data_IF_037347552891
#
_entry.id   IF_037347552891
#
_cell.length_a   1.000
_cell.length_b   1.000
_cell.length_c   1.000
_cell.angle_alpha   90.00
_cell.angle_beta   90.00
_cell.angle_gamma   90.00
#
_symmetry.space_group_name_H-M   'P 1'
#
loop_
_entity.id
_entity.type
_entity.pdbx_description
1 polymer ?
#
# COMPACT_ATOMS: atom_id res chain seq x y z
N UNK A 1 -0.09 67.59 10.00
CA UNK A 1 1.49 67.13 10.88
C UNK A 1 1.75 65.83 10.67
N UNK A 2 3.61 65.97 9.76
CA UNK A 2 3.46 64.29 9.24
C UNK A 2 4.65 63.82 10.64
N UNK A 3 4.11 62.79 10.67
CA UNK A 3 4.98 62.35 11.98
C UNK A 3 6.22 61.85 11.05
N UNK A 4 7.63 62.29 11.87
CA UNK A 4 8.66 61.86 10.92
C UNK A 4 8.80 60.51 11.91
N UNK A 5 9.09 58.95 11.20
CA UNK A 5 9.38 58.59 11.97
C UNK A 5 11.07 58.04 11.65
N UNK A 6 12.29 58.44 13.19
CA UNK A 6 13.20 58.02 12.88
C UNK A 6 13.89 57.32 12.32
N UNK A 7 14.34 57.05 11.82
CA UNK A 7 15.14 56.00 10.53
C UNK A 7 16.05 54.98 11.95
N UNK A 8 16.10 55.54 13.11
CA UNK A 8 16.75 54.50 13.99
C UNK A 8 15.99 53.45 14.20
N UNK A 9 14.81 53.49 14.55
CA UNK A 9 13.28 52.84 14.87
C UNK A 9 12.67 51.47 13.85
N UNK A 10 13.75 51.78 12.61
CA UNK A 10 13.47 50.68 11.67
C UNK A 10 14.56 49.69 11.85
N UNK A 11 15.47 50.16 12.05
CA UNK A 11 16.98 49.24 12.64
C UNK A 11 16.63 48.40 13.61
N UNK A 12 16.06 49.01 14.33
CA UNK A 12 15.86 48.40 15.78
C UNK A 12 14.82 47.36 15.69
N UNK A 13 13.82 47.37 15.01
CA UNK A 13 12.72 46.71 14.44
C UNK A 13 13.22 45.29 13.74
N UNK A 14 14.59 45.82 12.34
CA UNK A 14 14.79 45.02 11.81
C UNK A 14 15.55 43.83 12.57
N UNK A 15 16.20 44.75 13.54
CA UNK A 15 17.31 43.40 14.52
C UNK A 15 16.73 42.64 15.88
N UNK A 16 14.98 43.07 16.07
CA UNK A 16 14.48 42.44 16.99
C UNK A 16 13.92 40.99 15.86
N UNK A 17 13.37 41.44 14.87
CA UNK A 17 13.05 39.99 14.10
C UNK A 17 13.97 39.21 13.60
N UNK A 18 15.47 39.45 13.23
CA UNK A 18 16.26 38.51 13.28
C UNK A 18 16.66 38.05 14.26
N UNK A 19 16.75 38.55 15.32
CA UNK A 19 17.16 37.60 16.81
C UNK A 19 15.95 36.84 17.16
N UNK A 20 14.46 36.91 16.51
CA UNK A 20 12.93 36.30 17.01
C UNK A 20 13.08 35.38 15.74
N UNK A 21 13.60 35.57 14.70
CA UNK A 21 14.07 33.58 14.02
C UNK A 21 15.28 33.06 14.13
N UNK A 22 16.20 33.77 15.09
CA UNK A 22 17.25 32.88 15.66
C UNK A 22 16.51 31.56 16.95
N UNK A 23 15.46 32.14 17.85
CA UNK A 23 15.11 31.78 18.27
C UNK A 23 13.52 31.11 18.92
N UNK A 24 13.70 31.33 17.53
CA UNK A 24 11.71 30.33 17.27
C UNK A 24 12.23 28.71 16.66
N UNK A 25 11.99 27.73 17.76
CA UNK A 25 12.52 26.39 16.96
C UNK A 25 12.29 26.44 15.83
N UNK A 26 13.03 25.86 14.80
CA UNK A 26 12.60 25.89 13.22
C UNK A 26 11.11 24.27 13.72
N UNK A 27 10.26 24.90 13.96
CA UNK A 27 8.95 24.01 13.20
C UNK A 27 9.41 23.31 12.16
N UNK A 28 9.73 22.10 12.70
CA UNK A 28 10.71 20.94 11.57
C UNK A 28 9.01 20.82 10.95
N UNK A 29 8.85 21.63 9.91
CA UNK A 29 7.79 21.82 8.55
C UNK A 29 8.51 20.22 7.65
N UNK A 30 8.87 19.19 8.47
CA UNK A 30 7.77 18.05 8.29
C UNK A 30 6.82 17.99 8.23
N UNK A 31 6.43 18.26 6.46
CA UNK A 31 5.14 17.70 6.47
C UNK A 31 5.30 16.32 6.71
N UNK A 32 4.87 15.80 7.77
CA UNK A 32 4.35 14.39 8.28
C UNK A 32 3.65 13.92 7.01
N UNK A 33 4.39 13.97 5.73
CA UNK A 33 3.27 13.08 4.79
C UNK A 33 3.04 11.79 5.17
N UNK A 34 1.88 12.15 6.37
CA UNK A 34 1.26 10.66 7.12
C UNK A 34 0.73 10.01 5.73
N UNK A 35 1.32 9.03 4.87
CA UNK A 35 1.34 9.10 3.84
C UNK A 35 0.19 8.17 4.17
N UNK A 36 -0.84 8.44 3.12
CA UNK A 36 -2.59 7.68 3.62
C UNK A 36 -2.52 6.79 3.22
N UNK A 37 -1.95 5.88 3.41
CA UNK A 37 -1.36 4.33 3.47
C UNK A 37 -1.23 3.35 5.00
N UNK A 38 -1.17 4.64 5.82
CA UNK A 38 -1.19 4.15 6.86
C UNK A 38 -2.96 3.52 7.41
N UNK A 39 -4.29 4.20 6.80
CA UNK A 39 -5.34 3.54 6.62
C UNK A 39 -5.85 3.10 5.49
N UNK A 40 -5.19 1.90 4.96
CA UNK A 40 -4.93 1.21 4.18
C UNK A 40 -7.09 0.89 4.25
N UNK A 41 -8.36 1.51 4.04
CA UNK A 41 -9.48 0.92 4.06
C UNK A 41 -9.28 -0.58 3.60
N UNK A 42 -10.01 -1.35 3.80
CA UNK A 42 -10.79 -2.44 3.66
C UNK A 42 -11.12 -2.54 2.59
N UNK A 43 -10.73 -1.97 1.31
CA UNK A 43 -11.60 -1.97 -0.07
C UNK A 43 -10.72 -2.17 -1.01
N UNK A 44 -11.02 -3.39 -1.84
CA UNK A 44 -10.29 -3.76 -3.12
C UNK A 44 -10.49 -2.50 -4.37
N UNK A 45 -11.12 -1.70 -3.88
CA UNK A 45 -11.35 -0.10 -4.79
C UNK A 45 -10.65 1.00 -4.18
N UNK A 46 -9.72 0.94 -3.20
CA UNK A 46 -9.10 2.22 -2.57
C UNK A 46 -7.77 2.26 -3.75
N UNK A 47 -7.57 3.81 -4.27
CA UNK A 47 -6.53 4.35 -5.04
C UNK A 47 -5.28 3.72 -4.65
N UNK A 48 -4.94 3.78 -3.21
CA UNK A 48 -3.64 3.14 -3.00
C UNK A 48 -3.25 1.56 -3.77
N UNK A 49 -4.39 0.49 -3.71
CA UNK A 49 -4.36 -0.50 -4.30
C UNK A 49 -3.94 -0.64 -5.47
N UNK A 50 -4.85 -0.09 -6.24
CA UNK A 50 -5.13 0.07 -7.49
C UNK A 50 -3.23 0.98 -8.00
N UNK A 51 -2.64 1.75 -7.14
CA UNK A 51 -1.70 2.54 -7.53
C UNK A 51 -0.47 0.93 -7.60
N UNK A 52 -0.58 0.41 -6.15
CA UNK A 52 0.47 -0.88 -5.76
C UNK A 52 0.49 -1.37 -6.91
N UNK A 53 -0.82 -2.39 -7.62
CA UNK A 53 -1.17 -3.25 -8.59
C UNK A 53 -0.65 -2.61 -9.85
N UNK A 54 -0.67 -1.01 -9.71
CA UNK A 54 0.04 -0.75 -11.25
C UNK A 54 1.37 -0.68 -11.15
N UNK A 55 2.10 -0.60 -10.01
CA UNK A 55 4.00 -1.11 -9.77
C UNK A 55 4.20 -2.54 -9.80
N UNK A 56 3.09 -3.44 -9.51
CA UNK A 56 3.33 -4.71 -9.79
C UNK A 56 3.73 -4.75 -10.91
N UNK A 57 2.88 -4.53 -12.07
CA UNK A 57 3.57 -4.95 -13.17
C UNK A 57 3.90 -4.22 -13.68
N UNK A 58 4.89 -3.53 -13.24
CA UNK A 58 6.23 -3.06 -13.66
C UNK A 58 7.19 -3.51 -12.85
N UNK A 59 7.23 -4.99 -12.17
CA UNK A 59 7.86 -5.39 -10.81
C UNK A 59 8.63 -4.83 -10.28
N UNK A 60 7.91 -3.49 -9.62
CA UNK A 60 8.26 -2.64 -8.71
C UNK A 60 7.88 -2.68 -7.55
N UNK A 61 7.21 -1.98 -6.30
CA UNK A 61 6.62 -2.16 -4.94
C UNK A 61 6.50 -0.21 -5.26
N UNK A 62 7.19 0.62 -5.81
CA UNK A 62 7.00 1.61 -5.45
C UNK A 62 7.48 2.43 -4.36
N UNK A 63 6.85 2.69 -2.96
CA UNK A 63 6.87 3.49 -1.94
C UNK A 63 6.52 2.45 -0.83
N UNK A 64 6.10 1.16 -1.57
CA UNK A 64 5.64 0.24 -0.39
C UNK A 64 6.89 -0.49 0.43
N UNK A 65 6.51 -0.49 1.09
CA UNK A 65 7.67 -1.33 2.22
C UNK A 65 7.19 -2.86 1.84
N UNK A 66 7.76 -4.22 1.82
CA UNK A 66 7.64 -5.09 1.57
C UNK A 66 6.07 -6.10 2.71
N UNK A 67 7.03 -5.73 3.76
CA UNK A 67 5.55 -6.04 4.67
C UNK A 67 4.04 -6.05 4.87
N UNK A 68 3.92 -4.34 4.25
CA UNK A 68 2.79 -3.78 3.94
C UNK A 68 2.19 -4.34 3.00
N UNK A 69 3.60 -4.73 1.64
CA UNK A 69 3.07 -5.27 0.06
C UNK A 69 2.27 -6.45 0.11
N UNK A 70 2.87 -7.06 1.12
CA UNK A 70 1.95 -8.57 1.75
C UNK A 70 1.17 -8.49 2.34
N UNK A 71 0.98 -7.71 2.91
CA UNK A 71 -0.65 -7.03 3.93
C UNK A 71 -1.74 -7.11 2.84
N UNK A 72 -1.36 -6.52 2.14
CA UNK A 72 -2.13 -5.86 0.62
C UNK A 72 -2.71 -7.11 -0.54
N UNK A 73 -1.83 -8.01 -0.28
CA UNK A 73 -2.02 -9.68 -1.02
C UNK A 73 -3.51 -9.72 -1.18
N UNK A 74 -4.48 -10.27 -0.16
CA UNK A 74 -6.18 -10.05 -0.53
C UNK A 74 -6.51 -9.58 -1.60
N UNK A 75 -6.39 -8.16 -0.71
CA UNK A 75 -6.78 -7.27 -1.94
C UNK A 75 -6.41 -6.96 -3.45
N UNK A 76 -5.30 -6.94 -3.56
CA UNK A 76 -4.84 -7.09 -5.08
C UNK A 76 -5.24 -8.51 -5.73
N UNK A 77 -5.57 -9.91 -4.67
CA UNK A 77 -6.13 -10.93 -5.47
C UNK A 77 -7.56 -11.03 -5.98
N UNK A 78 -8.12 -10.11 -4.80
CA UNK A 78 -9.64 -10.09 -5.12
C UNK A 78 -9.73 -9.14 -6.50
N UNK A 79 -8.94 -8.03 -6.76
CA UNK A 79 -8.78 -7.32 -8.06
C UNK A 79 -8.72 -8.09 -9.10
N UNK A 80 -7.37 -8.96 -9.05
CA UNK A 80 -6.84 -9.98 -10.27
C UNK A 80 -7.68 -10.71 -10.34
N UNK A 81 -8.78 -10.99 -9.48
CA UNK A 81 -9.55 -12.07 -9.71
C UNK A 81 -11.33 -11.36 -10.29
N UNK A 82 -11.57 -10.22 -10.73
CA UNK A 82 -12.37 -9.40 -11.05
C UNK A 82 -11.91 -9.31 -13.01
N UNK A 83 -10.32 -9.05 -13.04
CA UNK A 83 -9.51 -9.40 -14.42
C UNK A 83 -10.19 -10.61 -14.86
N UNK A 84 -10.27 -11.95 -14.42
CA UNK A 84 -10.87 -13.16 -14.70
C UNK A 84 -11.65 -13.39 -15.20
N UNK A 85 -13.09 -12.76 -14.70
CA UNK A 85 -14.43 -12.64 -14.75
C UNK A 85 -15.03 -11.68 -14.01
N UNK A 86 -16.28 -11.54 -14.47
CA UNK A 86 -16.88 -9.97 -13.95
C UNK A 86 -17.10 -10.32 -12.27
N UNK A 87 -16.69 -9.71 -11.52
CA UNK A 87 -17.19 -9.60 -10.25
C UNK A 87 -17.90 -8.81 -9.71
N UNK A 88 -19.36 -8.54 -9.06
CA UNK A 88 -19.63 -7.09 -8.18
C UNK A 88 -18.66 -6.35 -7.55
N UNK A 89 -18.86 -5.58 -6.93
CA UNK A 89 -18.27 -5.09 -5.85
C UNK A 89 -18.70 -5.88 -4.64
N UNK A 90 -19.64 -6.18 -3.93
CA UNK A 90 -19.89 -7.12 -3.16
C UNK A 90 -19.05 -8.29 -3.34
N UNK A 91 -19.11 -9.13 -4.14
CA UNK A 91 -18.60 -10.58 -4.72
C UNK A 91 -17.16 -10.29 -4.32
N UNK A 92 -16.01 -9.04 -4.66
CA UNK A 92 -14.76 -8.34 -4.26
C UNK A 92 -14.91 -8.10 -2.89
N UNK A 93 -15.48 -7.53 -2.17
CA UNK A 93 -14.73 -7.27 -0.31
C UNK A 93 -15.39 -9.03 0.35
N UNK A 94 -15.98 -9.40 -0.16
CA UNK A 94 -16.48 -11.25 0.14
C UNK A 94 -15.06 -11.62 -0.27
N UNK A 95 -14.51 -11.78 -1.38
CA UNK A 95 -13.29 -12.99 -1.62
C UNK A 95 -12.01 -12.29 -1.09
N UNK A 96 -12.12 -10.77 -0.79
CA UNK A 96 -10.74 -10.37 -0.49
C UNK A 96 -10.69 -10.59 1.40
N UNK A 97 -12.05 -10.35 2.43
CA UNK A 97 -12.20 -10.85 3.27
C UNK A 97 -11.51 -12.25 3.39
N UNK A 98 -12.49 -13.12 2.50
CA UNK A 98 -11.99 -14.89 2.62
C UNK A 98 -10.79 -14.76 2.70
N UNK A 99 -10.02 -14.40 1.72
CA UNK A 99 -8.46 -14.55 1.14
C UNK A 99 -7.74 -13.77 2.48
N UNK A 100 -8.18 -13.05 3.11
CA UNK A 100 -7.55 -12.25 4.57
C UNK A 100 -7.45 -13.60 5.70
N UNK A 101 -8.67 -14.07 5.76
CA UNK A 101 -9.11 -14.85 6.85
C UNK A 101 -8.20 -16.32 6.28
N UNK A 102 -7.59 -16.88 5.47
CA UNK A 102 -6.86 -18.03 5.35
C UNK A 102 -5.76 -17.29 5.26
N UNK A 103 -5.04 -16.01 5.24
CA UNK A 103 -3.80 -15.35 4.70
C UNK A 103 -2.67 -16.25 6.00
N UNK A 104 -3.37 -15.73 7.10
CA UNK A 104 -2.68 -16.17 8.27
C UNK A 104 -2.53 -17.68 8.87
N UNK A 105 -3.40 -18.65 8.38
CA UNK A 105 -3.88 -20.15 8.50
C UNK A 105 -2.38 -20.81 7.44
N UNK A 106 -2.72 -19.89 6.24
CA UNK A 106 -1.91 -20.61 5.21
C UNK A 106 -0.57 -20.30 5.91
N UNK A 107 0.01 -19.23 6.19
CA UNK A 107 1.30 -18.84 6.73
C UNK A 107 2.12 -19.53 7.79
N UNK A 108 1.28 -19.91 8.68
CA UNK A 108 1.47 -20.66 10.20
C UNK A 108 1.53 -21.88 9.85
N UNK A 109 2.11 -22.44 8.45
CA UNK A 109 1.44 -24.29 8.17
C UNK A 109 2.77 -24.84 7.16
N UNK A 110 3.36 -25.92 7.82
CA UNK A 110 4.01 -26.74 6.46
C UNK A 110 3.50 -26.39 5.20
N UNK A 111 4.05 -26.49 3.89
CA UNK A 111 4.28 -26.07 2.75
C UNK A 111 2.58 -27.39 2.31
N UNK A 112 2.85 -28.47 2.70
CA UNK A 112 1.57 -29.66 2.32
C UNK A 112 0.75 -29.08 2.73
N UNK A 113 0.45 -28.75 4.12
CA UNK A 113 -0.29 -27.92 4.99
C UNK A 113 -1.09 -27.03 4.08
N UNK A 114 -0.28 -25.75 3.82
CA UNK A 114 -0.45 -24.75 3.87
C UNK A 114 -1.16 -24.72 1.85
N UNK A 115 -0.58 -25.55 1.03
CA UNK A 115 -1.39 -26.10 0.07
C UNK A 115 -2.70 -27.06 -0.11
N UNK A 116 -3.09 -27.55 1.16
CA UNK A 116 -4.44 -28.47 1.41
C UNK A 116 -5.23 -26.58 1.45
N UNK A 117 -5.11 -25.96 2.43
CA UNK A 117 -5.85 -24.47 2.78
C UNK A 117 -5.86 -23.80 1.30
N UNK A 118 -4.86 -23.93 0.57
CA UNK A 118 -4.58 -22.93 -0.65
C UNK A 118 -5.83 -23.48 -1.11
N UNK A 119 -6.14 -25.03 -1.43
CA UNK A 119 -6.71 -25.40 -2.53
C UNK A 119 -8.12 -25.17 -1.92
N UNK A 120 -8.33 -25.24 -0.64
CA UNK A 120 -9.71 -25.14 0.00
C UNK A 120 -10.22 -23.90 -0.29
N UNK A 121 -9.81 -23.03 0.05
CA UNK A 121 -9.84 -21.71 0.16
C UNK A 121 -10.22 -21.37 -1.62
N UNK A 122 -9.51 -21.74 -2.45
CA UNK A 122 -9.84 -21.31 -3.85
C UNK A 122 -11.22 -21.97 -4.19
N UNK A 123 -11.52 -23.18 -3.86
CA UNK A 123 -12.74 -24.21 -3.84
C UNK A 123 -13.93 -23.18 -3.34
N UNK A 124 -13.83 -22.80 -2.46
CA UNK A 124 -14.42 -21.79 -1.47
C UNK A 124 -15.11 -20.20 -2.64
N UNK A 125 -13.54 -20.12 -3.03
CA UNK A 125 -13.91 -18.93 -3.70
C UNK A 125 -14.87 -19.12 -5.38
N UNK A 126 -14.02 -20.34 -5.83
CA UNK A 126 -14.86 -21.29 -6.62
C UNK A 126 -16.69 -21.21 -6.67
N UNK A 127 -16.68 -21.36 -5.87
CA UNK A 127 -18.53 -21.67 -4.97
C UNK A 127 -18.94 -20.46 -5.03
N UNK A 128 -18.28 -19.48 -4.66
CA UNK A 128 -18.98 -18.01 -4.67
C UNK A 128 -19.08 -17.22 -5.77
N UNK A 129 -17.99 -17.93 -6.81
CA UNK A 129 -17.83 -16.88 -7.95
C UNK A 129 -18.00 -18.31 -9.41
N UNK A 130 -19.36 -18.79 -9.18
CA UNK A 130 -19.72 -19.76 -10.22
C UNK A 130 -19.76 -19.46 -12.08
N UNK A 131 -19.16 -18.11 -11.84
CA UNK A 131 -19.02 -17.88 -13.30
C UNK A 131 -17.45 -17.89 -13.87
N UNK A 132 -16.58 -18.19 -12.67
CA UNK A 132 -15.63 -18.00 -12.68
C UNK A 132 -14.34 -19.89 -12.81
N UNK A 133 -13.54 -20.23 -13.80
CA UNK A 133 -13.32 -21.40 -13.56
C UNK A 133 -11.97 -21.40 -12.57
N UNK A 134 -12.45 -22.25 -12.07
CA UNK A 134 -11.31 -22.66 -10.44
C UNK A 134 -9.98 -23.00 -11.08
N UNK A 135 -9.71 -23.27 -12.29
CA UNK A 135 -8.25 -23.01 -12.61
C UNK A 135 -7.48 -21.21 -13.08
N UNK A 136 -8.47 -21.29 -13.93
CA UNK A 136 -8.12 -19.57 -13.47
C UNK A 136 -8.40 -18.87 -11.97
N UNK A 137 -8.87 -19.48 -11.31
CA UNK A 137 -9.08 -18.96 -10.00
C UNK A 137 -7.55 -18.88 -9.39
N UNK A 138 -7.25 -19.84 -9.19
CA UNK A 138 -5.84 -20.62 -8.74
C UNK A 138 -4.61 -19.92 -9.29
N UNK A 139 -4.86 -20.04 -10.86
CA UNK A 139 -3.88 -19.30 -11.59
C UNK A 139 -3.55 -17.84 -11.14
N UNK A 140 -4.76 -17.10 -11.24
CA UNK A 140 -4.43 -15.81 -11.09
C UNK A 140 -4.05 -15.07 -9.46
N UNK A 141 -4.71 -15.98 -8.74
CA UNK A 141 -3.88 -15.93 -7.23
C UNK A 141 -2.76 -16.14 -7.10
N UNK A 142 -2.07 -16.90 -7.26
CA UNK A 142 -0.87 -17.42 -7.99
C UNK A 142 0.16 -16.82 -8.47
N UNK A 143 -0.55 -16.18 -9.42
CA UNK A 143 0.41 -14.58 -10.41
C UNK A 143 0.47 -13.45 -9.52
N UNK A 144 -0.76 -13.36 -8.96
CA UNK A 144 -0.90 -12.19 -8.06
C UNK A 144 0.91 -12.37 -6.80
N UNK A 145 0.71 -13.25 -6.21
CA UNK A 145 1.72 -13.89 -5.19
C UNK A 145 3.36 -13.68 -5.77
N UNK A 146 3.07 -13.89 -6.62
CA UNK A 146 4.90 -14.52 -7.81
C UNK A 146 4.89 -12.90 -7.81
N UNK A 147 4.02 -12.27 -8.43
CA UNK A 147 4.17 -10.62 -8.71
C UNK A 147 4.77 -9.87 -7.55
N UNK A 148 4.13 -10.20 -6.36
CA UNK A 148 4.46 -9.10 -5.12
C UNK A 148 6.33 -9.62 -4.39
N UNK A 149 5.83 -11.38 -4.76
CA UNK A 149 7.86 -11.87 -4.29
C UNK A 149 8.42 -11.33 -5.37
N UNK A 150 8.28 -11.42 -6.66
CA UNK A 150 9.37 -10.78 -7.27
C UNK A 150 9.64 -9.32 -7.02
N UNK A 151 8.69 -8.73 -7.47
CA UNK A 151 8.63 -7.11 -6.85
C UNK A 151 9.47 -6.91 -5.98
N UNK A 152 9.28 -7.46 -4.32
CA UNK A 152 9.88 -7.83 -3.54
C UNK A 152 11.50 -7.89 -3.84
N UNK A 153 11.94 -8.98 -4.23
CA UNK A 153 12.86 -9.64 -4.35
C UNK A 153 14.08 -8.61 -5.38
N UNK A 154 12.93 -7.60 -6.07
CA UNK A 154 14.29 -6.45 -7.08
C UNK A 154 14.36 -4.99 -6.25
N UNK A 155 13.20 -5.10 -5.46
CA UNK A 155 13.71 -3.89 -4.22
C UNK A 155 15.00 -4.48 -3.36
N UNK A 156 14.99 -5.58 -3.10
CA UNK A 156 16.08 -5.47 -1.79
C UNK A 156 17.67 -5.96 -2.51
N UNK A 157 17.43 -5.93 -4.12
CA UNK A 157 18.40 -6.05 -4.71
C UNK A 157 18.94 -5.13 -5.91
N UNK A 158 18.10 -3.94 -5.20
CA UNK A 158 18.31 -2.65 -5.47
C UNK A 158 19.88 -2.18 -4.93
N UNK A 159 20.59 -2.12 -5.78
CA UNK A 159 21.60 -1.45 -4.41
C UNK A 159 21.30 -0.27 -3.70
N UNK A 160 21.26 -0.12 -2.48
CA UNK A 160 21.16 1.52 -1.84
C UNK A 160 22.42 2.46 -2.24
N UNK A 161 21.95 3.05 -3.09
CA UNK A 161 23.03 4.31 -3.15
C UNK A 161 22.41 5.03 -2.53
N UNK A 162 23.50 4.82 -1.09
CA UNK A 162 23.42 5.76 -0.27
C UNK A 162 24.43 7.32 -0.49
N UNK A 163 23.44 8.16 -0.29
CA UNK A 163 23.68 9.53 0.07
C UNK A 163 23.87 10.26 1.21
#
# INVERSE_FOLDING_TARGET
MPVRIKASWIWTACALLILLSIVLPQVDMSIQHESPRAEASYDPFDPAIIALESHLEQRQLGDWNPEEARAQLPLLQARALARVGPMTPVEMERVAALLDEYAPQIASQPEGSAQALRAHRDHLIAESLPRHNAEAISAALEATRQSVEGAISSSETAPSTGT
#
